data_IF_294314554759
#
_entry.id   IF_294314554759
#
_cell.length_a   1.000
_cell.length_b   1.000
_cell.length_c   1.000
_cell.angle_alpha   90.00
_cell.angle_beta   90.00
_cell.angle_gamma   90.00
#
_symmetry.space_group_name_H-M   'P 1'
#
loop_
_entity.id
_entity.type
_entity.pdbx_description
1 polymer ?
#
# COMPACT_ATOMS: atom_id res chain seq x y z
N UNK A 1 -15.48 5.68 -20.02
CA UNK A 1 -16.93 4.83 -20.42
C UNK A 1 -17.94 5.44 -19.18
N UNK A 2 -19.23 5.02 -19.02
CA UNK A 2 -20.14 5.73 -18.03
C UNK A 2 -19.80 5.26 -17.01
N UNK A 3 -19.32 4.44 -16.77
CA UNK A 3 -18.65 3.28 -15.12
C UNK A 3 -17.45 4.27 -14.52
N UNK A 4 -16.47 4.73 -15.66
CA UNK A 4 -15.46 6.11 -15.22
C UNK A 4 -16.04 6.61 -14.77
N UNK A 5 -16.93 7.48 -15.56
CA UNK A 5 -17.63 8.98 -15.03
C UNK A 5 -18.00 8.81 -13.73
N UNK A 6 -18.62 7.56 -13.45
CA UNK A 6 -19.44 7.49 -12.21
C UNK A 6 -18.82 7.79 -10.88
N UNK A 7 -17.77 6.62 -11.60
CA UNK A 7 -16.59 6.62 -10.31
C UNK A 7 -15.80 7.57 -10.00
N UNK A 8 -15.42 8.02 -10.85
CA UNK A 8 -14.81 9.97 -10.87
C UNK A 8 -15.88 10.34 -10.03
N UNK A 9 -17.30 10.85 -10.66
CA UNK A 9 -17.95 11.64 -9.45
C UNK A 9 -18.16 11.28 -8.44
N UNK A 10 -18.89 10.40 -8.09
CA UNK A 10 -18.49 9.70 -6.76
C UNK A 10 -17.36 10.18 -5.96
N UNK A 11 -16.01 9.73 -6.75
CA UNK A 11 -14.87 10.29 -5.65
C UNK A 11 -14.80 11.61 -5.31
N UNK A 12 -15.36 12.74 -6.57
CA UNK A 12 -14.90 14.04 -6.39
C UNK A 12 -16.68 14.24 -5.46
N UNK A 13 -17.45 13.87 -5.13
CA UNK A 13 -18.36 14.25 -3.80
C UNK A 13 -18.07 13.36 -2.53
N UNK A 14 -17.37 12.54 -2.34
CA UNK A 14 -16.92 11.61 -1.21
C UNK A 14 -15.77 12.56 -0.56
N UNK A 15 -14.59 12.61 -1.55
CA UNK A 15 -12.88 13.17 -0.88
C UNK A 15 -13.13 14.61 -0.32
N UNK A 16 -13.78 15.38 -1.23
CA UNK A 16 -13.88 16.68 -0.08
C UNK A 16 -14.72 16.95 0.69
N UNK A 17 -15.59 16.19 1.13
CA UNK A 17 -16.01 15.94 2.84
C UNK A 17 -15.00 15.81 3.79
N UNK A 18 -14.16 15.04 3.10
CA UNK A 18 -13.11 14.41 4.07
C UNK A 18 -11.85 15.65 4.02
N UNK A 19 -12.08 16.84 3.06
CA UNK A 19 -11.01 18.06 3.47
C UNK A 19 -9.66 17.51 2.16
N UNK A 20 -10.19 16.39 1.03
CA UNK A 20 -9.37 15.90 0.48
C UNK A 20 -9.53 17.06 -1.11
N UNK A 21 -8.14 17.54 -1.32
CA UNK A 21 -8.19 18.00 -2.77
C UNK A 21 -7.42 17.21 -4.27
N UNK A 22 -8.39 17.71 -5.20
CA UNK A 22 -8.17 16.69 -6.75
C UNK A 22 -6.65 17.26 -7.05
N UNK A 23 -5.43 16.61 -6.91
CA UNK A 23 -4.28 16.59 -7.13
C UNK A 23 -3.80 15.96 -8.62
N UNK A 24 -3.59 16.65 -9.57
CA UNK A 24 -3.25 15.77 -11.26
C UNK A 24 -1.57 15.58 -11.17
N UNK A 25 -0.87 14.62 -11.05
CA UNK A 25 0.51 14.42 -11.80
C UNK A 25 1.10 13.95 -12.93
N UNK A 26 2.22 14.63 -13.27
CA UNK A 26 2.52 13.84 -14.46
C UNK A 26 2.47 12.14 -14.49
N UNK A 27 2.16 11.54 -15.71
CA UNK A 27 2.37 9.97 -15.90
C UNK A 27 3.24 9.28 -16.33
N UNK A 28 4.34 10.79 -16.60
CA UNK A 28 5.94 10.22 -16.71
C UNK A 28 6.60 10.48 -15.78
N UNK A 29 7.57 10.31 -14.78
CA UNK A 29 8.44 10.52 -13.81
C UNK A 29 9.82 10.32 -14.38
N UNK A 30 10.89 10.17 -13.47
CA UNK A 30 12.11 10.16 -13.66
C UNK A 30 12.20 8.48 -12.73
N UNK A 31 13.00 7.22 -13.29
CA UNK A 31 12.55 6.34 -13.11
C UNK A 31 13.03 6.31 -11.10
N UNK A 32 14.10 7.04 -10.99
CA UNK A 32 14.83 6.57 -9.64
C UNK A 32 13.26 7.40 -8.62
N UNK A 33 12.90 8.32 -9.14
CA UNK A 33 11.45 8.62 -8.32
C UNK A 33 11.00 7.62 -7.48
N UNK A 34 10.17 5.84 -8.54
CA UNK A 34 9.92 5.04 -8.16
C UNK A 34 10.67 3.87 -7.43
N UNK A 35 12.20 3.78 -7.82
CA UNK A 35 12.92 3.08 -7.13
C UNK A 35 13.27 3.26 -5.85
N UNK A 36 13.34 4.37 -5.73
CA UNK A 36 13.35 5.28 -3.98
C UNK A 36 12.03 4.80 -3.44
N UNK A 37 11.04 5.72 -4.20
CA UNK A 37 9.69 5.33 -3.13
C UNK A 37 9.34 3.96 -2.77
N UNK A 38 9.08 3.19 -4.19
CA UNK A 38 8.29 2.02 -4.47
C UNK A 38 9.54 0.66 -3.44
N UNK A 39 10.86 0.82 -3.31
CA UNK A 39 11.57 -0.07 -3.02
C UNK A 39 12.16 -1.18 -4.11
N UNK A 40 13.86 -1.25 -4.34
CA UNK A 40 14.30 -2.06 -5.72
C UNK A 40 14.09 -3.52 -5.78
N UNK A 41 13.66 -4.02 -4.19
CA UNK A 41 13.55 -5.35 -4.29
C UNK A 41 12.03 -5.84 -4.43
N UNK A 42 11.27 -5.16 -4.93
CA UNK A 42 9.78 -4.96 -5.47
C UNK A 42 9.41 -5.96 -6.95
N UNK A 43 8.59 -6.76 -7.28
CA UNK A 43 8.37 -6.81 -8.45
C UNK A 43 7.96 -5.73 -9.11
N UNK A 44 6.86 -4.63 -8.58
CA UNK A 44 7.01 -3.84 -9.31
C UNK A 44 8.17 -3.34 -10.01
N UNK A 45 9.04 -2.68 -9.60
CA UNK A 45 10.20 -1.99 -9.59
C UNK A 45 11.05 -3.15 -10.52
N UNK A 46 11.06 -4.38 -10.16
CA UNK A 46 12.54 -5.26 -10.87
C UNK A 46 11.73 -5.61 -12.23
N UNK A 47 10.28 -5.94 -12.75
CA UNK A 47 9.77 -6.62 -13.61
C UNK A 47 8.26 -5.94 -14.37
N UNK A 48 7.64 -4.62 -13.58
CA UNK A 48 6.55 -4.21 -14.02
C UNK A 48 6.68 -2.86 -14.20
N UNK A 49 7.91 -1.93 -14.38
CA UNK A 49 7.72 -0.67 -14.78
C UNK A 49 8.20 -0.78 -16.31
N UNK A 50 7.21 0.51 -16.87
CA UNK A 50 7.59 0.57 -18.59
C UNK A 50 8.56 1.79 -18.25
N UNK A 51 10.25 1.46 -18.66
CA UNK A 51 11.20 1.72 -18.67
C UNK A 51 11.51 2.84 -19.82
N UNK A 52 12.06 3.91 -20.01
CA UNK A 52 11.97 4.66 -21.35
C UNK A 52 13.62 4.91 -20.96
N UNK A 53 14.72 4.70 -21.52
CA UNK A 53 15.80 5.45 -21.73
C UNK A 53 15.68 6.62 -22.76
N UNK A 54 16.27 7.96 -21.85
CA UNK A 54 16.72 8.62 -22.57
C UNK A 54 17.99 9.10 -23.29
N UNK A 55 18.71 10.15 -23.87
CA UNK A 55 19.67 10.26 -24.64
C UNK A 55 20.56 10.72 -23.62
N UNK A 56 20.02 11.38 -22.81
CA UNK A 56 21.26 12.08 -21.09
C UNK A 56 21.67 11.44 -20.64
N UNK A 57 21.18 9.34 -20.56
CA UNK A 57 21.66 8.49 -19.60
C UNK A 57 20.39 8.31 -18.60
N UNK A 58 19.57 9.38 -18.20
CA UNK A 58 18.37 9.01 -17.11
C UNK A 58 17.03 8.26 -17.60
N UNK A 59 16.67 7.56 -16.67
CA UNK A 59 15.86 6.80 -17.73
C UNK A 59 14.25 7.50 -17.08
N UNK A 60 13.19 7.59 -17.52
CA UNK A 60 11.72 7.90 -17.13
C UNK A 60 10.87 6.53 -17.50
N UNK A 61 10.07 6.30 -16.06
CA UNK A 61 9.11 5.65 -16.31
C UNK A 61 7.66 5.87 -16.20
N UNK A 62 6.84 4.96 -16.98
CA UNK A 62 5.43 5.36 -17.00
C UNK A 62 4.96 4.98 -15.39
N UNK A 63 4.32 6.04 -14.61
CA UNK A 63 4.14 5.68 -13.29
C UNK A 63 3.21 4.30 -13.19
N UNK A 64 3.88 3.38 -12.20
CA UNK A 64 3.07 2.28 -11.72
C UNK A 64 2.08 2.33 -10.51
N UNK A 65 2.16 3.26 -9.77
CA UNK A 65 1.03 4.24 -8.50
C UNK A 65 1.22 5.57 -8.47
N UNK A 66 0.85 6.24 -7.88
CA UNK A 66 0.18 7.33 -7.92
C UNK A 66 1.09 8.30 -7.02
N UNK A 67 1.60 7.66 -6.09
CA UNK A 67 1.71 7.82 -4.39
C UNK A 67 3.19 8.69 -4.55
N UNK A 68 4.08 7.95 -5.10
CA UNK A 68 5.63 8.39 -5.22
C UNK A 68 5.68 9.83 -5.76
N UNK A 69 4.75 10.31 -7.00
CA UNK A 69 4.63 11.28 -8.18
C UNK A 69 3.47 12.49 -7.18
N UNK A 70 2.69 11.94 -6.29
CA UNK A 70 2.37 12.99 -5.16
C UNK A 70 3.14 13.09 -4.37
N UNK A 71 4.19 12.09 -3.81
CA UNK A 71 5.13 12.98 -2.50
C UNK A 71 6.18 13.66 -3.64
N UNK A 72 6.35 13.67 -4.73
CA UNK A 72 7.27 14.62 -5.50
C UNK A 72 7.15 15.96 -5.11
N UNK A 73 5.73 16.01 -6.12
CA UNK A 73 4.75 17.52 -5.95
C UNK A 73 4.23 18.14 -4.69
N UNK A 74 4.50 17.26 -3.57
CA UNK A 74 3.93 17.77 -2.09
C UNK A 74 5.75 18.10 -1.86
N UNK A 75 6.91 17.51 -1.78
CA UNK A 75 7.82 18.10 -1.50
C UNK A 75 8.05 19.69 -2.41
N UNK A 76 8.13 19.55 -3.99
CA UNK A 76 8.69 20.27 -4.67
C UNK A 76 7.72 21.88 -4.30
N UNK A 77 6.38 21.61 -4.07
CA UNK A 77 5.72 23.01 -3.72
C UNK A 77 6.12 23.33 -2.46
N UNK A 78 7.06 22.46 -1.68
CA UNK A 78 6.84 23.83 -0.35
C UNK A 78 6.30 23.49 0.85
N UNK A 79 4.30 22.74 0.15
CA UNK A 79 3.46 23.23 1.17
C UNK A 79 3.63 22.56 2.68
N UNK A 80 4.07 21.54 2.66
CA UNK A 80 4.60 20.97 4.28
C UNK A 80 4.89 22.50 4.96
N UNK A 81 5.71 23.31 4.66
CA UNK A 81 5.94 24.79 5.37
C UNK A 81 5.17 25.23 5.95
N UNK A 82 3.92 25.55 4.91
CA UNK A 82 2.74 25.95 5.21
C UNK A 82 1.42 25.18 5.47
N UNK A 83 1.18 24.21 5.42
CA UNK A 83 0.20 23.35 6.22
C UNK A 83 0.76 21.67 6.99
N UNK A 84 0.15 22.17 8.19
CA UNK A 84 0.20 20.73 8.82
C UNK A 84 -0.01 19.48 8.44
N UNK A 85 -0.90 19.74 7.74
CA UNK A 85 -1.96 18.62 7.49
C UNK A 85 -2.31 19.18 5.87
N UNK A 86 -1.66 18.00 5.21
CA UNK A 86 -1.81 17.88 3.70
C UNK A 86 -2.82 16.78 3.22
N UNK A 87 -4.04 17.11 2.45
CA UNK A 87 -4.91 15.95 2.02
C UNK A 87 -5.30 16.07 0.58
N UNK A 88 -4.61 15.05 -0.43
CA UNK A 88 -4.89 15.02 -1.95
C UNK A 88 -5.52 13.56 -2.11
N UNK A 89 -6.46 14.00 -3.20
CA UNK A 89 -6.48 12.63 -3.99
C UNK A 89 -6.62 12.87 -5.47
N UNK A 90 -6.03 11.54 -6.30
CA UNK A 90 -5.54 11.54 -7.67
C UNK A 90 -6.75 10.45 -7.97
N UNK A 91 -6.58 10.72 -9.84
CA UNK A 91 -7.32 9.80 -10.33
C UNK A 91 -7.21 10.28 -11.87
N UNK A 92 -6.69 8.76 -12.66
CA UNK A 92 -5.81 8.70 -13.69
C UNK A 92 -5.02 7.47 -13.66
N UNK A 93 -4.64 6.99 -15.16
CA UNK A 93 -4.09 5.72 -15.46
C UNK A 93 -2.82 5.31 -15.15
N UNK A 94 -2.93 4.64 -14.71
CA UNK A 94 -1.44 3.57 -14.14
C UNK A 94 -0.81 2.61 -14.97
N UNK A 95 0.52 2.24 -15.12
CA UNK A 95 1.29 0.94 -16.12
C UNK A 95 1.65 0.09 -15.11
N UNK A 96 1.69 -0.98 -15.26
CA UNK A 96 2.13 -2.22 -14.73
C UNK A 96 2.27 -3.22 -15.85
N UNK A 97 4.02 -3.53 -16.28
CA UNK A 97 4.11 -4.88 -17.65
C UNK A 97 3.99 -6.23 -17.05
N UNK A 98 2.13 -6.49 -15.96
CA UNK A 98 1.80 -7.70 -15.54
C UNK A 98 1.57 -8.64 -16.85
N UNK A 99 1.68 -9.74 -16.40
CA UNK A 99 0.67 -11.17 -17.00
C UNK A 99 -0.87 -10.47 -17.24
N UNK A 100 -0.68 -10.53 -18.46
CA UNK A 100 -2.87 -9.72 -18.48
C UNK A 100 -3.95 -11.21 -17.81
N UNK A 101 -4.50 -10.23 -17.13
CA UNK A 101 -6.00 -11.61 -16.53
C UNK A 101 -6.96 -11.13 -16.33
N UNK A 102 -7.94 -11.51 -15.88
CA UNK A 102 -9.15 -10.61 -15.06
C UNK A 102 -8.77 -10.39 -14.13
N UNK A 103 -9.00 -8.57 -13.59
CA UNK A 103 -8.91 -8.07 -12.60
C UNK A 103 -7.53 -7.29 -13.20
N UNK A 104 -6.58 -7.91 -14.18
CA UNK A 104 -5.31 -7.01 -14.21
C UNK A 104 -5.01 -6.60 -15.18
N UNK A 105 -4.97 -5.25 -15.90
CA UNK A 105 -4.37 -4.64 -17.36
C UNK A 105 -3.30 -4.15 -17.10
N UNK A 106 -2.19 -4.04 -18.40
CA UNK A 106 -0.93 -3.40 -18.29
C UNK A 106 -1.10 -1.81 -18.38
N UNK A 107 -2.18 -1.39 -18.60
CA UNK A 107 -2.67 -0.13 -18.31
C UNK A 107 -4.22 0.35 -17.74
N UNK A 108 -4.02 0.27 -16.22
CA UNK A 108 -5.58 0.19 -15.46
C UNK A 108 -5.76 1.92 -14.59
N UNK A 109 -6.61 2.38 -14.25
CA UNK A 109 -6.85 3.06 -13.51
C UNK A 109 -6.94 3.56 -12.12
N UNK A 110 -6.70 3.88 -11.15
CA UNK A 110 -6.81 4.29 -10.28
C UNK A 110 -7.54 5.82 -9.61
N UNK A 111 -8.02 5.35 -8.32
CA UNK A 111 -8.36 6.31 -7.52
C UNK A 111 -7.30 6.54 -6.51
N UNK A 112 -6.48 6.97 -6.08
CA UNK A 112 -5.72 7.17 -4.77
C UNK A 112 -6.19 8.24 -3.86
N UNK A 113 -5.78 8.36 -2.27
CA UNK A 113 -6.20 9.10 -1.47
C UNK A 113 -4.83 9.31 -0.35
N UNK A 114 -4.03 10.19 -0.85
CA UNK A 114 -2.98 10.75 0.54
C UNK A 114 -3.09 11.85 1.88
N UNK A 115 -3.00 11.49 2.48
CA UNK A 115 -3.22 11.94 4.02
C UNK A 115 -1.65 12.60 4.70
N UNK A 116 -1.17 13.39 4.96
CA UNK A 116 0.13 13.77 5.04
C UNK A 116 0.43 14.46 5.97
N UNK A 117 1.16 14.12 7.17
CA UNK A 117 1.26 15.23 8.66
C UNK A 117 0.63 14.22 9.63
N UNK A 118 -0.88 13.86 9.76
CA UNK A 118 -1.43 13.54 10.93
C UNK A 118 -0.13 11.57 11.46
N UNK A 119 -0.08 11.70 12.60
CA UNK A 119 0.95 10.76 13.24
C UNK A 119 0.06 9.60 13.93
N UNK A 120 -1.54 10.25 14.36
CA UNK A 120 -2.31 9.92 15.30
C UNK A 120 -2.67 8.55 14.81
N UNK A 121 -3.32 7.63 15.36
CA UNK A 121 -4.37 6.42 14.69
C UNK A 121 -5.42 6.84 14.34
N UNK A 122 -6.33 7.83 14.66
CA UNK A 122 -7.52 8.47 14.45
C UNK A 122 -7.30 8.57 12.53
N UNK A 123 -6.38 9.11 12.22
CA UNK A 123 -6.51 9.29 10.96
C UNK A 123 -6.40 7.97 9.66
N UNK A 124 -6.14 7.37 10.68
CA UNK A 124 -5.66 5.95 10.07
C UNK A 124 -7.53 4.87 9.62
N UNK A 125 -7.70 5.00 11.29
CA UNK A 125 -9.22 5.25 10.83
C UNK A 125 -10.57 6.19 9.84
N UNK A 126 -9.69 7.24 10.18
CA UNK A 126 -10.96 7.98 9.16
C UNK A 126 -10.64 7.76 7.33
N UNK A 127 -8.92 7.55 7.03
CA UNK A 127 -9.20 6.89 5.99
C UNK A 127 -9.81 6.01 5.99
N UNK A 128 -10.21 4.74 5.95
CA UNK A 128 -10.57 3.68 5.93
C UNK A 128 -11.64 3.48 5.91
N UNK A 129 -12.07 4.27 6.74
CA UNK A 129 -13.99 4.82 6.96
C UNK A 129 -14.70 5.76 5.72
N UNK A 130 -13.51 6.59 5.37
CA UNK A 130 -14.08 7.27 4.12
C UNK A 130 -13.86 6.71 2.86
N UNK A 131 -12.61 5.49 2.51
CA UNK A 131 -12.25 4.51 1.57
C UNK A 131 -14.09 3.30 1.90
N UNK A 132 -14.09 3.27 2.57
CA UNK A 132 -15.00 2.39 2.61
C UNK A 132 -16.60 2.72 2.59
N UNK A 133 -16.98 4.21 2.96
CA UNK A 133 -18.00 4.70 2.29
C UNK A 133 -18.09 4.99 0.96
N UNK A 134 -16.90 5.63 0.18
CA UNK A 134 -16.35 5.58 -1.18
C UNK A 134 -17.09 3.87 -2.36
N UNK A 135 -16.49 3.16 -1.65
CA UNK A 135 -16.82 1.52 -1.72
C UNK A 135 -18.47 1.48 -2.00
N UNK A 136 -19.20 1.98 -0.38
CA UNK A 136 -20.85 1.46 -0.43
C UNK A 136 -21.37 2.18 -1.21
N UNK A 137 -20.82 3.72 -1.98
CA UNK A 137 -21.38 4.82 -2.47
C UNK A 137 -21.33 3.80 -4.06
N UNK A 138 -20.78 3.35 -4.42
CA UNK A 138 -20.62 2.29 -6.05
C UNK A 138 -21.11 1.59 -6.02
N UNK A 139 -21.92 1.00 -5.14
CA UNK A 139 -22.84 0.13 -4.67
C UNK A 139 -22.19 -1.36 -4.38
N UNK A 140 -20.64 -1.29 -4.15
CA UNK A 140 -20.12 -2.47 -4.07
C UNK A 140 -20.74 -3.25 -2.85
N UNK A 141 -21.36 -4.65 -3.12
CA UNK A 141 -21.56 -5.08 -1.37
C UNK A 141 -20.42 -6.61 -1.56
N UNK A 142 -20.79 -7.42 0.00
CA UNK A 142 -19.84 -8.52 0.18
C UNK A 142 -17.96 -8.24 0.41
N UNK A 143 -17.79 -6.81 0.81
CA UNK A 143 -16.83 -6.62 1.10
C UNK A 143 -16.02 -7.02 2.54
N UNK A 144 -14.55 -7.57 2.27
CA UNK A 144 -13.87 -7.67 3.74
C UNK A 144 -12.63 -6.85 3.79
N UNK A 145 -12.74 -5.79 4.87
CA UNK A 145 -12.03 -5.11 5.46
C UNK A 145 -10.81 -5.93 5.81
N UNK A 146 -9.56 -6.55 4.79
CA UNK A 146 -8.48 -7.20 6.08
C UNK A 146 -7.58 -6.09 6.65
N UNK A 147 -7.16 -6.16 8.06
CA UNK A 147 -6.17 -5.00 8.42
C UNK A 147 -4.59 -6.23 9.47
N UNK A 148 -3.92 -5.46 8.97
CA UNK A 148 -2.45 -5.74 9.94
C UNK A 148 -2.04 -4.74 9.85
N UNK A 149 -0.48 -5.17 11.26
CA UNK A 149 0.40 -4.17 11.07
C UNK A 149 1.59 -4.44 10.46
N UNK A 150 2.69 -3.75 10.27
CA UNK A 150 3.66 -4.11 9.33
C UNK A 150 5.20 -3.63 10.47
N UNK A 151 4.63 -2.73 11.82
CA UNK A 151 5.62 -2.75 12.49
C UNK A 151 6.47 -1.19 12.31
N UNK A 152 7.19 -0.81 12.68
CA UNK A 152 7.93 0.46 12.86
C UNK A 152 9.39 0.08 12.76
N UNK A 153 10.09 1.39 12.50
CA UNK A 153 11.68 1.30 12.14
C UNK A 153 12.24 0.60 13.43
N UNK A 154 11.81 0.61 14.24
CA UNK A 154 12.08 0.15 15.23
C UNK A 154 12.39 -1.36 15.76
N UNK A 155 10.69 -1.69 15.80
CA UNK A 155 10.01 -3.37 15.64
C UNK A 155 10.65 -4.30 14.69
N UNK A 156 9.90 -3.74 13.68
CA UNK A 156 10.42 -4.35 12.22
C UNK A 156 11.58 -5.25 11.88
N UNK A 157 12.93 -4.45 12.06
CA UNK A 157 13.82 -5.47 11.79
C UNK A 157 14.29 -6.50 12.69
N UNK A 158 13.64 -6.61 14.25
CA UNK A 158 13.84 -7.65 14.70
C UNK A 158 12.61 -8.76 14.53
N UNK A 159 11.33 -7.85 14.35
CA UNK A 159 10.61 -9.21 13.50
C UNK A 159 11.10 -10.20 12.32
N UNK A 160 11.58 -9.14 11.30
CA UNK A 160 12.07 -9.65 10.08
C UNK A 160 13.27 -10.76 10.25
N UNK A 161 14.35 -10.09 10.91
CA UNK A 161 15.35 -11.41 12.07
C UNK A 161 14.46 -12.75 12.13
N UNK A 162 13.68 -12.81 12.83
CA UNK A 162 13.18 -13.83 13.65
C UNK A 162 12.07 -14.38 13.08
N UNK A 163 11.17 -14.20 11.68
CA UNK A 163 10.66 -14.57 10.36
C UNK A 163 11.97 -15.05 9.45
N UNK A 164 13.03 -14.05 9.33
CA UNK A 164 13.86 -14.89 8.30
C UNK A 164 14.63 -16.29 9.30
N UNK A 165 15.11 -16.24 10.37
CA UNK A 165 15.02 -17.29 11.38
C UNK A 165 14.67 -18.51 11.37
N UNK A 166 13.36 -18.37 11.00
CA UNK A 166 12.33 -19.59 10.94
C UNK A 166 12.41 -19.55 9.75
N UNK A 167 12.03 -18.96 9.01
CA UNK A 167 11.99 -19.32 7.54
C UNK A 167 13.43 -20.53 6.99
N UNK A 168 14.63 -20.55 7.80
CA UNK A 168 15.92 -20.98 7.21
C UNK A 168 15.62 -22.47 7.99
N UNK A 169 14.76 -22.24 8.59
CA UNK A 169 14.75 -23.64 9.61
C UNK A 169 13.96 -24.72 8.64
N UNK A 170 13.02 -24.34 7.85
CA UNK A 170 12.04 -25.00 6.41
C UNK A 170 13.36 -25.77 5.45
N UNK A 171 12.77 -26.60 5.18
CA UNK A 171 13.30 -27.70 4.00
C UNK A 171 12.91 -26.67 2.84
N UNK A 172 13.65 -25.79 2.03
CA UNK A 172 13.87 -24.83 0.88
C UNK A 172 13.22 -25.80 -0.44
N UNK A 173 13.48 -27.09 -0.64
CA UNK A 173 12.67 -27.96 -1.59
C UNK A 173 11.48 -27.81 -1.24
N UNK A 174 10.60 -27.83 -0.44
CA UNK A 174 9.32 -27.62 -0.41
C UNK A 174 8.93 -26.12 -0.80
N UNK A 175 9.57 -25.00 -0.80
CA UNK A 175 9.23 -23.45 -1.23
C UNK A 175 9.33 -23.37 -2.77
N UNK A 176 8.30 -23.00 -3.54
CA UNK A 176 8.53 -22.11 -4.37
C UNK A 176 9.39 -21.21 -4.75
N UNK A 177 10.21 -21.21 -6.13
CA UNK A 177 11.24 -20.45 -6.18
C UNK A 177 11.18 -19.14 -6.02
N UNK A 178 10.36 -18.10 -6.19
CA UNK A 178 9.97 -16.88 -5.49
C UNK A 178 10.18 -16.84 -4.23
N UNK A 179 9.84 -17.60 -3.09
CA UNK A 179 10.11 -17.97 -1.80
C UNK A 179 11.31 -18.04 -1.36
N UNK A 180 11.94 -18.97 -2.00
CA UNK A 180 13.34 -19.25 -1.71
C UNK A 180 14.05 -18.13 -2.34
N UNK A 181 13.89 -17.34 -3.23
CA UNK A 181 14.84 -16.01 -3.19
C UNK A 181 14.24 -14.74 -2.31
N UNK A 182 12.86 -14.94 -2.10
CA UNK A 182 12.36 -13.83 -0.96
C UNK A 182 13.25 -14.25 0.36
N UNK A 183 13.54 -15.40 1.03
CA UNK A 183 13.40 -15.78 2.33
C UNK A 183 14.93 -14.62 2.05
N UNK A 184 15.89 -14.53 1.64
CA UNK A 184 17.09 -13.95 1.44
C UNK A 184 16.85 -11.98 1.51
N UNK A 185 16.14 -12.40 0.62
CA UNK A 185 16.19 -9.91 -0.26
C UNK A 185 14.46 -9.76 0.86
N UNK A 186 13.41 -10.68 1.09
CA UNK A 186 12.81 -9.92 1.54
C UNK A 186 11.65 -11.03 2.56
N UNK A 187 11.78 -11.38 3.35
CA UNK A 187 11.48 -12.12 4.31
C UNK A 187 9.70 -12.42 4.16
N UNK A 188 9.25 -11.03 4.29
CA UNK A 188 7.90 -11.00 4.59
C UNK A 188 7.24 -11.54 3.38
N UNK A 189 7.63 -11.21 2.03
CA UNK A 189 6.90 -11.28 0.61
C UNK A 189 6.50 -12.68 1.23
N UNK A 190 7.35 -13.73 1.78
CA UNK A 190 6.61 -15.27 1.83
C UNK A 190 5.58 -15.42 2.08
N UNK A 191 4.90 -14.98 3.47
CA UNK A 191 3.91 -14.85 4.09
C UNK A 191 2.72 -14.46 2.83
N UNK A 192 3.02 -13.54 1.64
CA UNK A 192 2.21 -13.27 0.54
C UNK A 192 2.19 -14.20 -0.51
N UNK A 193 2.79 -15.52 -0.41
CA UNK A 193 2.73 -16.41 -1.02
C UNK A 193 1.26 -16.88 -1.49
N UNK A 194 1.20 -17.11 -3.10
CA UNK A 194 -0.30 -17.70 -3.68
C UNK A 194 0.17 -19.07 -3.88
N UNK A 195 0.86 -19.63 -3.62
CA UNK A 195 1.19 -20.95 -3.83
C UNK A 195 0.72 -21.97 -2.51
N UNK A 196 -0.36 -22.95 -2.98
CA UNK A 196 -0.80 -23.79 -1.95
C UNK A 196 0.17 -24.27 -0.87
N UNK A 197 1.04 -25.03 -1.38
CA UNK A 197 1.93 -25.65 -0.57
C UNK A 197 3.06 -24.40 0.19
N UNK A 198 3.55 -23.45 -0.28
CA UNK A 198 4.07 -22.48 0.21
C UNK A 198 3.04 -21.80 1.66
N UNK A 199 1.95 -21.48 1.13
CA UNK A 199 0.55 -21.43 2.11
C UNK A 199 1.09 -22.19 3.55
N UNK A 200 0.83 -23.31 3.40
CA UNK A 200 0.76 -24.18 4.19
C UNK A 200 1.81 -24.55 5.09
N UNK A 201 3.01 -24.48 4.17
CA UNK A 201 4.45 -24.82 4.85
C UNK A 201 4.63 -23.77 6.13
N UNK A 202 4.17 -22.25 5.72
CA UNK A 202 4.27 -21.08 7.02
C UNK A 202 3.46 -20.81 7.49
N UNK A 203 2.35 -21.57 7.23
CA UNK A 203 0.95 -21.54 8.57
C UNK A 203 1.34 -20.81 9.68
N UNK A 204 2.21 -21.91 10.09
CA UNK A 204 3.02 -21.57 11.66
C UNK A 204 3.96 -19.79 11.53
N UNK A 205 4.23 -19.48 10.77
CA UNK A 205 4.81 -18.13 10.90
C UNK A 205 5.10 -17.53 11.81
N UNK A 206 5.74 -16.84 12.29
CA UNK A 206 5.34 -16.12 13.67
C UNK A 206 5.23 -14.88 13.17
N UNK A 207 3.72 -14.09 14.28
CA UNK A 207 3.32 -13.08 13.96
C UNK A 207 3.84 -11.90 14.18
N UNK A 208 3.80 -11.09 13.48
CA UNK A 208 4.23 -9.45 13.65
C UNK A 208 4.21 -9.19 14.85
N UNK A 209 2.22 -9.05 15.25
CA UNK A 209 1.68 -8.13 16.47
C UNK A 209 2.13 -8.62 17.89
N UNK A 210 2.70 -10.48 17.48
CA UNK A 210 3.20 -10.37 19.04
C UNK A 210 5.02 -10.05 19.13
N UNK A 211 5.54 -9.50 17.90
CA UNK A 211 6.97 -8.21 18.15
C UNK A 211 7.10 -7.29 17.89
N UNK A 212 5.42 -6.39 18.59
CA UNK A 212 5.70 -4.82 18.50
C UNK A 212 6.41 -4.19 19.73
N UNK A 213 6.15 -3.30 19.06
CA UNK A 213 7.28 -2.29 20.17
C UNK A 213 5.42 -1.99 21.27
N UNK A 214 6.06 -1.30 22.25
CA UNK A 214 4.52 -0.60 22.62
C UNK A 214 4.16 0.07 22.28
N UNK A 215 4.38 0.97 21.23
CA UNK A 215 3.72 2.19 20.68
C UNK A 215 3.07 1.67 19.09
N UNK A 216 3.64 0.63 18.67
CA UNK A 216 2.61 -0.11 17.45
C UNK A 216 1.95 -0.90 18.10
N UNK A 217 1.71 -1.32 18.74
CA UNK A 217 0.69 -1.82 19.40
C UNK A 217 -0.49 -1.33 19.79
N UNK A 218 0.01 -0.19 20.80
CA UNK A 218 -0.99 0.98 21.01
C UNK A 218 -1.85 1.66 19.85
N UNK A 219 -1.02 2.01 18.93
CA UNK A 219 -1.36 2.62 17.52
C UNK A 219 -2.79 1.73 16.99
N UNK A 220 -2.07 0.39 16.96
CA UNK A 220 -2.71 -0.47 16.20
C UNK A 220 -4.50 -1.11 16.66
N UNK A 221 -4.23 -1.14 18.35
CA UNK A 221 -5.54 -0.79 19.25
C UNK A 221 -6.18 -0.17 19.46
N UNK A 222 -5.61 1.07 19.48
CA UNK A 222 -6.38 2.30 18.94
C UNK A 222 -6.93 2.72 17.59
N UNK A 223 -6.45 2.35 16.15
CA UNK A 223 -7.17 2.05 15.30
C UNK A 223 -8.50 0.81 15.00
N UNK A 224 -8.38 0.27 15.78
CA UNK A 224 -9.06 -1.37 16.03
C UNK A 224 -10.35 -0.60 16.47
N UNK A 225 -10.10 0.34 17.71
CA UNK A 225 -11.44 0.52 18.84
C UNK A 225 -11.63 1.99 17.79
N UNK A 226 -11.17 2.60 16.97
CA UNK A 226 -12.09 3.31 16.27
C UNK A 226 -12.85 3.29 14.96
N UNK A 227 -12.32 1.83 14.35
CA UNK A 227 -13.29 1.24 13.38
C UNK A 227 -14.31 0.19 13.88
N UNK A 228 -14.12 0.04 15.25
CA UNK A 228 -15.27 -0.84 15.88
C UNK A 228 -16.34 0.32 17.15
N UNK A 229 -16.26 1.42 17.04
CA UNK A 229 -16.63 2.65 17.13
C UNK A 229 -17.82 3.40 15.95
N UNK A 230 -16.74 3.09 15.02
CA UNK A 230 -17.93 3.55 13.60
C UNK A 230 -18.52 2.37 12.97
N UNK A 231 -18.41 1.17 13.85
CA UNK A 231 -19.14 -0.11 13.05
C UNK A 231 -18.90 -0.45 11.62
N UNK A 232 -17.69 -0.52 11.45
CA UNK A 232 -16.29 -0.89 10.14
C UNK A 232 -16.09 -2.30 10.80
N UNK A 233 -16.74 -3.58 10.16
CA UNK A 233 -16.27 -4.51 10.20
C UNK A 233 -15.25 -4.91 9.93
N UNK A 234 -14.37 -5.30 10.41
CA UNK A 234 -12.50 -6.19 9.84
C UNK A 234 -12.42 -7.49 10.37
N UNK A 235 -11.45 -8.04 9.56
CA UNK A 235 -10.60 -9.20 10.26
C UNK A 235 -9.02 -9.09 9.86
N UNK A 236 -8.22 -9.04 10.98
CA UNK A 236 -7.07 -9.31 11.17
C UNK A 236 -6.47 -10.44 10.13
N UNK A 237 -5.57 -9.98 9.67
CA UNK A 237 -5.04 -11.04 8.74
C UNK A 237 -3.05 -10.86 9.17
N UNK A 238 -2.51 -11.69 9.47
CA UNK A 238 -1.32 -11.99 10.05
C UNK A 238 0.02 -11.94 9.17
N UNK A 239 -0.78 -12.64 7.54
CA UNK A 239 -0.33 -12.64 6.49
C UNK A 239 -0.70 -11.28 5.45
N UNK A 240 -1.34 -10.56 6.10
CA UNK A 240 -1.36 -9.38 5.39
C UNK A 240 0.50 -8.61 5.22
N UNK A 241 0.71 -8.77 4.09
CA UNK A 241 1.79 -7.44 3.46
C UNK A 241 1.85 -6.85 2.12
N UNK A 242 2.32 -5.64 2.00
CA UNK A 242 1.47 -5.09 0.62
C UNK A 242 3.19 -5.18 -0.09
N UNK A 243 2.65 -5.24 -1.37
CA UNK A 243 3.54 -5.28 -2.57
C UNK A 243 4.65 -3.58 -2.73
N UNK A 244 4.03 -3.39 -1.48
CA UNK A 244 5.59 -1.69 -1.63
C UNK A 244 6.22 -2.03 0.08
N UNK A 245 7.01 -1.55 -0.35
CA UNK A 245 8.18 -1.80 0.66
C UNK A 245 8.37 -0.57 1.92
N UNK A 246 7.41 0.66 1.13
CA UNK A 246 7.32 1.88 1.98
C UNK A 246 6.49 1.50 3.42
N UNK A 247 5.71 0.86 3.35
CA UNK A 247 4.47 0.37 4.43
C UNK A 247 5.23 -0.03 5.88
N UNK A 248 4.66 0.94 6.91
CA UNK A 248 4.78 0.59 7.91
C UNK A 248 3.40 0.71 9.08
N UNK A 249 3.19 0.16 9.92
CA UNK A 249 2.46 0.44 10.87
C UNK A 249 1.13 -0.15 10.73
N UNK A 250 0.08 0.61 10.47
CA UNK A 250 -1.20 0.05 9.80
C UNK A 250 -1.34 -0.27 8.55
N UNK A 251 -1.19 -1.92 7.59
CA UNK A 251 -1.62 -1.79 6.79
C UNK A 251 -3.38 -2.48 6.09
N UNK A 252 -3.78 -2.57 4.96
CA UNK A 252 -4.74 -2.90 5.15
C UNK A 252 -5.37 -3.41 3.56
N UNK A 253 -6.37 -4.62 3.26
CA UNK A 253 -6.95 -4.44 2.01
C UNK A 253 -8.48 -4.78 2.04
N UNK A 254 -8.90 -4.39 1.19
CA UNK A 254 -10.62 -4.44 0.63
C UNK A 254 -10.38 -5.87 -0.67
N UNK A 255 -11.27 -6.86 0.28
CA UNK A 255 -10.99 -7.66 -0.54
C UNK A 255 -12.86 -8.07 -1.52
N UNK A 256 -12.79 -8.51 -2.59
CA UNK A 256 -14.79 -8.93 -2.58
C UNK A 256 -14.22 -10.53 -3.17
N UNK A 257 -14.69 -11.08 -2.70
CA UNK A 257 -15.03 -12.85 -3.61
C UNK A 257 -15.98 -12.95 -4.92
N UNK A 258 -16.55 -11.76 -5.18
CA UNK A 258 -17.02 -12.00 -6.39
C UNK A 258 -16.20 -11.61 -7.80
N UNK A 259 -14.89 -11.09 -7.32
CA UNK A 259 -14.40 -10.76 -8.64
C UNK A 259 -12.91 -11.97 -9.24
N UNK A 260 -13.28 -13.11 -7.88
CA UNK A 260 -12.39 -14.60 -8.32
C UNK A 260 -11.03 -14.19 -7.49
N UNK A 261 -9.97 -14.81 -7.80
CA UNK A 261 -8.52 -15.11 -7.17
C UNK A 261 -8.10 -13.70 -6.75
N UNK A 262 -8.34 -12.76 -7.62
CA UNK A 262 -7.41 -11.31 -7.63
C UNK A 262 -8.65 -10.41 -6.93
N UNK A 263 -9.25 -10.90 -5.55
CA UNK A 263 -10.70 -10.01 -5.07
C UNK A 263 -10.09 -8.41 -4.48
N UNK A 264 -8.76 -8.38 -4.72
CA UNK A 264 -8.08 -6.80 -4.06
C UNK A 264 -9.28 -6.22 -4.82
N UNK A 265 -9.91 -5.17 -3.81
CA UNK A 265 -10.96 -3.68 -4.22
C UNK A 265 -10.05 -2.48 -4.18
N UNK A 266 -9.59 -3.12 -3.03
CA UNK A 266 -8.83 -1.62 -2.55
C UNK A 266 -7.88 -2.21 -1.33
N UNK A 267 -6.67 -0.71 -2.00
CA UNK A 267 -5.84 -1.07 -0.26
C UNK A 267 -4.72 -0.17 0.10
N UNK A 268 -4.38 -0.29 1.56
CA UNK A 268 -3.53 1.47 1.60
C UNK A 268 -2.61 0.74 2.87
N UNK A 269 -2.18 1.70 3.01
CA UNK A 269 -1.24 1.93 4.85
C UNK A 269 -1.03 3.13 4.73
N UNK A 270 0.05 3.16 6.34
CA UNK A 270 0.80 4.16 6.54
C UNK A 270 1.88 3.76 6.05
N UNK A 271 2.73 4.88 5.72
CA UNK A 271 3.86 5.27 5.33
C UNK A 271 5.23 6.51 5.70
N UNK A 272 5.32 6.25 6.85
CA UNK A 272 5.61 7.46 7.72
C UNK A 272 7.08 7.95 7.17
N UNK A 273 7.75 7.12 6.97
CA UNK A 273 9.09 7.47 6.61
C UNK A 273 9.32 7.80 4.53
N UNK A 274 8.48 7.76 3.48
CA UNK A 274 8.19 7.36 2.24
C UNK A 274 8.58 9.27 2.01
N UNK A 275 8.33 10.21 2.53
CA UNK A 275 8.62 11.50 1.81
C UNK A 275 9.64 11.86 2.48
N UNK A 276 10.40 11.41 3.55
CA UNK A 276 12.05 11.81 4.25
C UNK A 276 12.80 11.19 2.75
N UNK A 277 12.35 9.72 2.63
CA UNK A 277 13.20 8.84 1.67
C UNK A 277 13.12 9.11 0.38
N UNK A 278 12.37 10.38 0.00
CA UNK A 278 12.40 10.96 -1.42
C UNK A 278 12.77 12.06 -1.41
N UNK A 279 13.37 12.94 -0.10
CA UNK A 279 14.36 13.63 0.21
C UNK A 279 13.63 15.22 0.54
N UNK A 280 12.44 15.20 1.39
CA UNK A 280 11.23 16.00 2.14
C UNK A 280 12.08 15.67 3.17
N UNK A 281 11.26 16.47 3.87
CA UNK A 281 11.25 16.66 5.71
C UNK A 281 10.45 15.26 6.01
N UNK A 282 10.49 14.69 7.59
CA UNK A 282 10.16 13.55 8.08
C UNK A 282 8.35 13.77 8.43
N UNK A 283 7.35 13.74 7.42
CA UNK A 283 6.35 13.98 7.72
C UNK A 283 5.89 12.72 7.41
N UNK A 284 4.91 11.68 8.50
CA UNK A 284 3.90 11.08 8.19
C UNK A 284 2.83 10.57 7.28
N UNK A 285 2.29 9.74 6.65
CA UNK A 285 1.89 9.47 5.64
C UNK A 285 1.04 8.51 5.86
N UNK A 286 -0.40 8.58 5.20
CA UNK A 286 -0.93 7.46 4.96
C UNK A 286 -2.40 7.52 3.93
N UNK A 287 -2.48 6.57 3.07
CA UNK A 287 -2.99 6.36 1.97
C UNK A 287 -3.69 4.89 1.39
N UNK A 288 -4.73 5.23 0.42
CA UNK A 288 -4.86 3.96 0.02
C UNK A 288 -5.16 4.05 -1.98
N UNK A 289 -5.36 2.87 -1.97
CA UNK A 289 -5.51 3.15 -3.90
C UNK A 289 -6.87 1.99 -4.30
N UNK A 290 -7.74 2.45 -5.30
CA UNK A 290 -8.84 1.04 -5.43
C UNK A 290 -8.56 1.33 -6.72
#
# INVERSE_FOLDING_TARGET
SRLFEMMEATAREVFPRYGFGELRTPLMEYTDLFCRGIGTETDVVQKEMYCIPNSKGRSMSLRPEATAGVMRAYIESGVHAREAVSRFFTIGPMFRHERPQKGRMRQFHQINCECLGPREPEADAEIICMMMEFLGKLGLKNLTLQINSLGCSSCRPVYRKNLHDWLAALDPSQLCEDCRRRMETNPLRVLDCKVPSCKELTADAPVILENECPDCRAHFDAVLRHLDAEKIPYQINHRLVRGLDYYTRTTWEVVSNEIGSQGSVAGGGRYDGLVEQLGGPAVPGIGFAC
#
